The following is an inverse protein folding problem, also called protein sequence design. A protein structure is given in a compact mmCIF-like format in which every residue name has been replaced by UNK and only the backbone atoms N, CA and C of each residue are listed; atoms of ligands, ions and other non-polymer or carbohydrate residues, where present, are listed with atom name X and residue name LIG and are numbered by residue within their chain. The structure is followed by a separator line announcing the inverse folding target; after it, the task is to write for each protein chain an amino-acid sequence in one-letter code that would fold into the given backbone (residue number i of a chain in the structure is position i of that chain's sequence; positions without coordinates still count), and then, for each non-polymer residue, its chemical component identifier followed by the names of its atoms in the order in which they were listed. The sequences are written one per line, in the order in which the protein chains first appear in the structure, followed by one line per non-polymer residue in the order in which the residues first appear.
data_IF_918437824028
#
_entry.id   IF_918437824028
#
_cell.length_a   1.000
_cell.length_b   1.000
_cell.length_c   1.000
_cell.angle_alpha   90.00
_cell.angle_beta   90.00
_cell.angle_gamma   90.00
#
_symmetry.space_group_name_H-M   'P 1'
#
loop_
_entity.id
_entity.type
_entity.pdbx_description
1 polymer ?
#
# COMPACT_ATOMS: atom_id res chain seq x y z
N UNK A 1 7.18 13.95 3.05
CA UNK A 1 6.74 14.15 4.13
C UNK A 1 6.71 13.93 5.44
N UNK A 2 7.49 13.83 6.06
CA UNK A 2 7.10 12.75 7.60
C UNK A 2 7.17 13.82 8.89
N UNK A 3 6.48 12.71 9.71
CA UNK A 3 5.54 13.94 11.03
C UNK A 3 6.10 13.17 11.83
N UNK A 4 5.92 13.61 13.37
CA UNK A 4 6.45 13.30 14.70
C UNK A 4 5.27 14.39 15.68
N UNK A 5 5.55 13.35 16.80
CA UNK A 5 4.77 14.83 17.86
C UNK A 5 5.68 15.55 18.45
N UNK A 6 5.62 16.65 18.58
CA UNK A 6 6.29 17.68 20.11
C UNK A 6 6.71 16.92 21.08
N UNK A 7 5.80 16.19 21.75
CA UNK A 7 5.43 16.21 23.17
C UNK A 7 6.39 14.26 22.78
N UNK A 8 6.56 13.58 22.27
CA UNK A 8 6.93 12.11 21.83
C UNK A 8 7.78 11.85 22.97
N UNK A 9 7.96 11.05 23.72
CA UNK A 9 9.22 11.02 24.67
C UNK A 9 10.00 9.70 24.27
N UNK A 10 9.88 9.11 22.71
CA UNK A 10 10.82 8.04 22.34
C UNK A 10 10.92 8.83 20.55
N UNK A 11 11.04 10.07 20.60
CA UNK A 11 11.22 10.77 19.22
C UNK A 11 11.33 9.90 17.50
N UNK A 12 10.10 9.11 17.63
CA UNK A 12 9.91 8.55 16.59
C UNK A 12 9.14 9.45 15.37
N UNK A 13 9.64 9.50 13.74
CA UNK A 13 8.95 9.86 12.75
C UNK A 13 8.03 8.98 12.11
N UNK A 14 7.24 9.24 11.20
CA UNK A 14 6.32 8.85 10.80
C UNK A 14 5.77 9.38 8.76
N UNK A 15 6.19 7.91 8.53
CA UNK A 15 5.02 8.26 6.83
C UNK A 15 4.15 9.08 7.23
N UNK A 16 3.38 10.00 6.06
CA UNK A 16 2.31 10.83 6.63
C UNK A 16 1.01 10.10 6.43
N UNK A 17 1.22 8.94 5.67
CA UNK A 17 -0.12 7.67 5.04
C UNK A 17 0.28 6.91 6.38
N UNK A 18 1.27 6.85 7.28
CA UNK A 18 0.95 6.19 8.93
C UNK A 18 0.04 6.38 9.56
N UNK A 19 -1.05 5.60 10.32
CA UNK A 19 -1.61 5.85 10.89
C UNK A 19 -1.42 6.51 12.55
N UNK A 20 -0.56 6.06 12.68
CA UNK A 20 0.09 6.99 13.89
C UNK A 20 0.05 8.65 13.77
N UNK A 21 0.73 9.04 12.30
CA UNK A 21 0.80 10.06 11.95
C UNK A 21 -0.53 10.64 11.83
N UNK A 22 -1.49 10.06 11.25
CA UNK A 22 -3.17 10.77 10.91
C UNK A 22 -3.52 10.93 12.02
N UNK A 23 -3.26 10.56 13.34
CA UNK A 23 -3.76 10.95 14.72
C UNK A 23 -3.24 11.94 15.45
N UNK A 24 -2.26 12.71 15.13
CA UNK A 24 -1.47 13.79 15.31
C UNK A 24 -1.86 14.68 15.21
N UNK A 25 -2.82 15.26 16.61
CA UNK A 25 -3.22 16.93 15.49
C UNK A 25 -2.39 17.63 15.15
N UNK A 26 -2.83 18.71 14.21
CA UNK A 26 -2.11 19.71 13.80
C UNK A 26 -0.76 20.58 15.08
N UNK A 27 -1.26 21.00 16.01
CA UNK A 27 -0.63 21.79 16.91
C UNK A 27 0.70 21.14 17.28
N UNK A 28 -0.04 19.86 17.50
CA UNK A 28 1.68 18.53 18.18
C UNK A 28 2.41 17.94 16.81
N UNK A 29 2.27 18.58 15.75
CA UNK A 29 3.01 17.95 14.66
C UNK A 29 4.18 18.80 14.55
N UNK A 30 5.26 18.03 14.32
CA UNK A 30 6.51 18.43 13.67
C UNK A 30 6.95 17.72 12.30
N UNK A 31 6.68 18.64 10.97
CA UNK A 31 7.21 18.15 10.11
C UNK A 31 8.39 18.11 9.44
N UNK A 32 9.03 16.67 8.98
CA UNK A 32 10.70 17.04 8.17
C UNK A 32 9.98 16.83 6.86
N UNK A 33 10.73 17.20 6.23
CA UNK A 33 10.76 16.88 4.83
C UNK A 33 11.51 15.77 4.14
N UNK A 34 13.00 15.67 4.84
CA UNK A 34 13.56 14.16 4.66
C UNK A 34 14.18 13.49 5.92
N UNK A 35 14.43 12.18 5.22
CA UNK A 35 14.55 11.38 6.65
C UNK A 35 16.00 11.40 7.23
N UNK A 36 17.42 12.16 6.95
CA UNK A 36 18.21 12.80 7.17
C UNK A 36 17.91 13.58 8.28
N UNK A 37 16.98 14.73 7.88
CA UNK A 37 16.69 15.43 8.59
C UNK A 37 16.14 15.55 10.20
N UNK A 38 15.11 14.42 9.99
CA UNK A 38 14.24 13.64 11.28
C UNK A 38 15.03 12.39 11.88
N UNK A 39 16.04 12.38 11.40
CA UNK A 39 17.37 11.93 11.96
C UNK A 39 18.67 12.71 12.63
N UNK A 40 18.85 13.62 12.06
CA UNK A 40 19.76 14.74 12.56
C UNK A 40 19.07 15.58 13.47
N UNK A 41 17.69 15.67 13.64
CA UNK A 41 17.12 16.01 15.10
C UNK A 41 16.90 14.71 16.07
N UNK A 42 17.78 13.61 16.22
CA UNK A 42 17.35 12.79 16.86
C UNK A 42 16.53 11.75 16.91
N UNK A 43 15.62 11.85 15.84
CA UNK A 43 14.34 11.26 16.02
C UNK A 43 14.56 9.70 14.72
N UNK A 44 14.05 8.77 15.80
CA UNK A 44 14.05 7.19 14.87
C UNK A 44 12.76 6.89 13.99
N UNK A 45 12.58 5.90 12.99
CA UNK A 45 11.59 5.72 12.07
C UNK A 45 10.84 4.87 12.64
N UNK A 46 9.77 5.43 12.91
CA UNK A 46 8.87 3.83 13.32
C UNK A 46 8.53 2.67 12.81
N UNK A 47 8.79 1.79 13.21
CA UNK A 47 8.85 0.38 13.20
C UNK A 47 7.77 -0.16 12.26
N UNK A 48 6.28 0.40 12.55
CA UNK A 48 5.08 0.13 11.48
C UNK A 48 5.69 0.56 10.05
N UNK A 49 5.74 1.74 10.06
CA UNK A 49 5.71 2.21 8.48
C UNK A 49 6.92 2.12 7.66
N UNK A 50 7.89 1.70 8.58
CA UNK A 50 9.33 1.12 7.83
C UNK A 50 9.52 -0.52 7.69
N UNK A 51 8.42 -1.27 8.24
CA UNK A 51 8.79 -2.66 8.29
C UNK A 51 8.60 -3.59 6.74
N UNK A 52 7.40 -2.74 5.89
CA UNK A 52 7.64 -3.01 4.56
C UNK A 52 8.93 -2.45 3.47
N UNK A 53 9.14 -1.23 3.65
CA UNK A 53 10.72 -0.77 3.39
C UNK A 53 12.06 -1.42 3.90
N UNK A 54 11.64 -1.97 4.90
CA UNK A 54 13.06 -3.06 5.11
C UNK A 54 12.91 -4.62 4.41
N UNK A 55 11.39 -5.09 4.56
CA UNK A 55 11.43 -5.93 3.41
C UNK A 55 11.42 -6.30 2.20
N UNK A 56 11.09 -4.61 1.43
CA UNK A 56 11.16 -4.81 0.33
C UNK A 56 12.98 -4.33 0.10
N UNK A 57 13.37 -3.98 0.35
CA UNK A 57 15.05 -3.81 0.56
C UNK A 57 15.77 -5.34 0.53
N UNK A 58 15.22 -5.92 1.27
CA UNK A 58 15.63 -7.58 0.78
C UNK A 58 15.63 -8.19 -0.05
N UNK A 59 14.00 -8.22 -0.61
CA UNK A 59 14.01 -8.95 -1.44
C UNK A 59 13.80 -8.05 -3.18
N UNK A 60 14.16 -6.73 -2.88
CA UNK A 60 14.12 -5.84 -4.31
C UNK A 60 14.54 -6.58 -5.14
N UNK A 61 15.36 -7.12 -5.05
CA UNK A 61 15.74 -8.03 -6.78
C UNK A 61 14.60 -9.14 -7.33
N UNK A 62 14.71 -10.00 -6.31
CA UNK A 62 13.23 -10.63 -7.11
C UNK A 62 11.94 -10.47 -7.04
N UNK A 63 11.48 -9.14 -6.36
CA UNK A 63 10.45 -8.47 -6.78
C UNK A 63 10.45 -8.01 -8.19
N UNK A 64 11.93 -7.00 -8.46
CA UNK A 64 11.71 -6.23 -10.06
C UNK A 64 12.08 -7.99 -10.48
N UNK A 65 12.94 -8.95 -10.69
CA UNK A 65 12.50 -9.88 -11.45
C UNK A 65 11.16 -10.29 -11.64
N UNK A 66 10.37 -10.89 -10.83
CA UNK A 66 9.13 -11.52 -10.89
C UNK A 66 8.51 -10.41 -10.93
N UNK A 67 8.21 -8.93 -11.19
CA UNK A 67 7.40 -8.04 -11.77
C UNK A 67 7.44 -7.82 -13.28
N UNK A 68 8.99 -8.09 -13.73
CA UNK A 68 9.48 -7.90 -14.97
C UNK A 68 8.63 -8.90 -15.60
N UNK A 69 8.73 -10.51 -15.22
CA UNK A 69 8.21 -11.65 -16.06
C UNK A 69 6.58 -11.66 -15.72
N UNK A 70 5.95 -10.87 -14.96
CA UNK A 70 4.79 -11.08 -15.11
C UNK A 70 4.22 -9.85 -15.47
N UNK A 71 4.42 -8.65 -16.02
CA UNK A 71 4.20 -7.63 -16.73
C UNK A 71 3.55 -6.47 -15.62
N UNK A 72 3.94 -7.03 -14.26
CA UNK A 72 3.65 -6.50 -12.93
C UNK A 72 4.01 -4.96 -12.90
N UNK A 73 3.92 -3.80 -13.16
CA UNK A 73 4.50 -2.29 -12.42
C UNK A 73 3.97 -2.08 -10.98
N UNK A 74 5.67 -2.15 -9.91
CA UNK A 74 5.87 -1.72 -8.68
C UNK A 74 6.50 -0.89 -8.62
N UNK A 75 5.95 -0.10 -7.49
CA UNK A 75 7.10 1.47 -7.06
C UNK A 75 6.71 1.78 -5.16
N UNK A 76 7.46 2.25 -4.36
CA UNK A 76 7.71 2.16 -3.04
C UNK A 76 7.27 3.42 -2.74
N UNK A 77 6.55 3.87 -2.03
CA UNK A 77 6.05 5.31 -1.67
C UNK A 77 5.11 5.05 -0.50
N UNK A 78 5.72 6.51 0.25
CA UNK A 78 5.26 6.85 1.68
C UNK A 78 5.22 5.44 2.77
N UNK A 79 6.26 4.48 2.25
CA UNK A 79 6.28 3.44 3.61
C UNK A 79 5.36 2.19 3.28
N UNK A 80 4.77 1.98 1.71
CA UNK A 80 4.12 1.20 1.50
C UNK A 80 4.42 0.97 0.12
N UNK A 81 4.42 -0.41 -0.24
CA UNK A 81 4.72 -0.89 -1.71
C UNK A 81 3.69 -0.73 -2.47
N UNK A 82 3.51 -0.37 -3.57
CA UNK A 82 2.31 -0.40 -4.39
C UNK A 82 2.54 -1.65 -5.52
N UNK A 83 1.11 -1.85 -6.21
CA UNK A 83 2.07 -2.61 -7.44
C UNK A 83 0.53 -2.70 -8.42
N UNK A 84 1.05 -2.52 -9.80
CA UNK A 84 0.02 -2.66 -10.55
C UNK A 84 -0.15 -4.19 -11.55
N UNK A 85 -0.81 -4.89 -11.41
CA UNK A 85 -1.05 -6.39 -11.61
C UNK A 85 -1.38 -5.70 -13.51
N UNK A 86 -0.72 -7.11 -14.19
CA UNK A 86 -0.93 -6.92 -15.71
C UNK A 86 -2.69 -6.64 -16.31
N UNK A 87 -3.33 -6.53 -15.52
CA UNK A 87 -5.07 -6.73 -15.84
C UNK A 87 -5.23 -5.33 -15.13
N UNK A 88 -4.76 -4.11 -15.05
CA UNK A 88 -4.20 -3.10 -14.67
C UNK A 88 -4.87 -2.92 -13.38
N UNK A 89 -5.02 -3.60 -12.31
CA UNK A 89 -5.92 -3.94 -10.93
C UNK A 89 -4.66 -3.27 -9.90
N UNK A 90 -4.82 -2.65 -9.12
CA UNK A 90 -4.07 -1.68 -8.16
C UNK A 90 -4.16 -2.82 -6.94
N UNK A 91 -3.09 -2.90 -6.55
CA UNK A 91 -2.77 -3.53 -5.24
C UNK A 91 -1.92 -2.73 -4.28
N UNK A 92 -1.69 -3.13 -2.71
CA UNK A 92 -1.10 -2.39 -1.96
C UNK A 92 -0.78 -2.79 -0.57
N UNK A 93 0.72 -2.92 -0.46
CA UNK A 93 1.19 -3.66 1.12
C UNK A 93 1.44 -2.95 1.77
N UNK A 94 1.13 -2.62 3.01
CA UNK A 94 1.24 -1.80 3.69
C UNK A 94 0.84 -2.43 5.72
N UNK A 95 0.81 -1.41 6.24
CA UNK A 95 0.74 -2.04 7.55
C UNK A 95 0.29 -1.90 8.61
N UNK A 96 -1.15 -2.30 9.02
CA UNK A 96 -2.40 -2.61 9.43
C UNK A 96 -2.12 -2.76 11.25
N UNK A 97 -2.92 -1.31 11.53
CA UNK A 97 -2.45 -1.46 12.96
C UNK A 97 -3.63 -1.66 14.06
N UNK A 98 -4.56 -1.94 13.29
CA UNK A 98 -5.78 -2.62 13.89
C UNK A 98 -5.98 -4.34 14.34
N UNK A 99 -5.18 -4.50 13.12
CA UNK A 99 -4.48 -6.08 12.85
C UNK A 99 -3.16 -6.08 14.10
N UNK A 100 -2.84 -5.46 15.00
CA UNK A 100 -1.69 -5.43 15.82
C UNK A 100 -0.29 -5.76 14.78
N UNK A 101 0.01 -4.41 13.95
CA UNK A 101 0.54 -3.97 13.06
C UNK A 101 1.20 -5.03 12.27
N UNK A 102 0.11 -6.01 11.84
CA UNK A 102 0.35 -6.84 10.52
C UNK A 102 0.85 -6.34 9.13
N UNK A 103 1.54 -7.33 8.31
CA UNK A 103 1.50 -6.61 7.39
C UNK A 103 -0.22 -7.02 6.94
N UNK A 104 -0.46 -6.30 5.50
CA UNK A 104 -1.94 -6.67 4.85
C UNK A 104 -1.71 -6.26 3.22
N UNK A 105 -2.55 -7.32 2.55
CA UNK A 105 -2.59 -6.65 1.08
C UNK A 105 -3.67 -6.27 0.62
N UNK A 106 -3.96 -5.13 -0.17
CA UNK A 106 -5.05 -4.19 0.31
C UNK A 106 -5.27 -4.23 -1.67
N UNK A 107 -6.95 -4.82 -2.18
CA UNK A 107 -6.85 -4.89 -3.48
C UNK A 107 -7.56 -3.84 -3.82
N UNK A 108 -7.76 -2.76 -4.77
CA UNK A 108 -8.39 -1.92 -5.20
C UNK A 108 -10.31 -2.34 -5.52
N UNK A 109 -10.69 -2.15 -4.85
CA UNK A 109 -12.79 -2.12 -5.32
C UNK A 109 -12.49 -1.62 -6.63
N UNK A 110 -13.14 -2.10 -7.36
CA UNK A 110 -13.87 -2.50 -9.17
C UNK A 110 -15.47 -0.89 -8.97
N UNK A 111 -15.45 -0.93 -7.84
CA UNK A 111 -16.50 0.16 -7.35
C UNK A 111 -15.89 1.46 -7.21
N UNK A 112 -15.74 2.38 -8.37
CA UNK A 112 -14.92 3.67 -7.88
C UNK A 112 -16.12 5.21 -7.84
N UNK A 113 -16.27 5.68 -6.15
CA UNK A 113 -17.31 6.02 -6.05
C UNK A 113 -16.71 7.58 -6.38
N UNK A 114 -17.47 8.26 -7.94
CA UNK A 114 -16.80 9.57 -8.03
C UNK A 114 -17.64 10.91 -6.77
N UNK A 115 -17.33 11.51 -6.80
CA UNK A 115 -17.02 12.72 -5.25
C UNK A 115 -17.12 13.90 -6.37
N UNK A 116 -17.93 14.64 -5.64
CA UNK A 116 -18.18 16.38 -6.06
C UNK A 116 -17.70 17.07 -5.01
N UNK A 117 -16.19 17.73 -5.27
CA UNK A 117 -15.48 18.61 -3.77
C UNK A 117 -15.16 19.73 -4.34
N UNK A 118 -15.87 21.27 -4.42
CA UNK A 118 -15.49 22.18 -4.57
C UNK A 118 -16.05 22.22 -6.59
N UNK A 119 -16.75 21.60 -6.69
CA UNK A 119 -17.46 21.77 -7.97
C UNK A 119 -15.99 20.87 -8.94
N UNK A 120 -15.30 20.17 -8.80
CA UNK A 120 -14.25 19.20 -9.68
C UNK A 120 -14.71 17.82 -8.92
N UNK A 121 -14.93 16.85 -9.77
CA UNK A 121 -15.49 15.54 -9.54
C UNK A 121 -13.94 14.96 -9.53
N UNK A 122 -13.90 14.12 -8.48
CA UNK A 122 -12.59 13.53 -8.39
C UNK A 122 -12.97 12.02 -7.30
N UNK A 123 -12.07 11.37 -8.17
CA UNK A 123 -12.03 9.80 -7.86
C UNK A 123 -11.68 8.88 -6.55
N UNK A 124 -12.32 8.30 -6.15
CA UNK A 124 -11.95 8.11 -4.60
C UNK A 124 -11.62 6.68 -4.52
N UNK A 125 -10.14 6.33 -5.13
CA UNK A 125 -9.98 4.69 -4.87
C UNK A 125 -9.94 4.08 -3.77
N UNK A 126 -11.11 2.65 -3.82
CA UNK A 126 -11.12 1.96 -2.49
C UNK A 126 -10.52 1.13 -2.26
N UNK A 127 -9.98 0.40 -1.19
CA UNK A 127 -8.97 -0.42 -1.11
C UNK A 127 -10.15 -1.48 0.04
N UNK A 128 -9.54 -2.77 -0.31
CA UNK A 128 -10.42 -3.50 0.20
C UNK A 128 -9.48 -4.63 1.14
N UNK A 129 -9.41 -5.07 2.27
CA UNK A 129 -8.06 -6.48 3.04
C UNK A 129 -8.29 -7.56 2.42
N UNK A 130 -7.16 -7.84 1.63
CA UNK A 130 -7.45 -9.29 0.81
C UNK A 130 -7.00 -10.34 1.99
N UNK A 131 -7.89 -11.76 2.03
CA UNK A 131 -7.94 -12.62 3.25
C UNK A 131 -6.57 -13.57 2.23
N UNK A 132 -5.46 -13.49 2.56
CA UNK A 132 -4.40 -14.28 2.47
C UNK A 132 -3.41 -14.80 3.76
N UNK A 133 -3.09 -16.03 3.52
CA UNK A 133 -1.99 -16.33 4.64
C UNK A 133 -0.38 -15.96 4.16
N UNK A 134 -0.01 -15.54 3.37
CA UNK A 134 0.91 -14.75 2.87
C UNK A 134 1.60 -13.63 4.22
N UNK A 135 2.48 -13.62 4.59
CA UNK A 135 3.15 -12.65 5.35
C UNK A 135 4.52 -11.68 4.96
N UNK A 136 4.52 -11.94 3.47
CA UNK A 136 5.93 -11.05 2.87
C UNK A 136 5.41 -10.92 1.68
N UNK A 137 6.45 -9.88 1.13
CA UNK A 137 5.94 -9.20 -0.40
C UNK A 137 5.98 -10.77 -1.18
N UNK A 138 7.02 -11.55 -1.48
CA UNK A 138 6.89 -12.33 -2.59
C UNK A 138 5.82 -13.06 -2.57
N UNK A 139 5.05 -13.47 -1.03
CA UNK A 139 4.10 -14.36 -1.39
C UNK A 139 2.65 -13.31 -1.45
N UNK A 140 2.85 -12.34 -1.46
CA UNK A 140 1.91 -11.51 -1.89
C UNK A 140 1.47 -11.38 -3.25
N UNK A 141 2.96 -10.96 -4.05
CA UNK A 141 2.74 -11.13 -5.58
C UNK A 141 2.32 -12.06 -6.29
N UNK A 142 2.70 -13.58 -5.66
CA UNK A 142 2.30 -14.61 -6.22
C UNK A 142 0.76 -14.55 -5.91
N UNK A 143 0.30 -14.19 -4.70
CA UNK A 143 -1.29 -13.88 -4.57
C UNK A 143 -1.59 -13.31 -5.23
N UNK A 144 -1.28 -12.48 -6.14
CA UNK A 144 -1.76 -11.10 -7.03
C UNK A 144 -2.45 -11.81 -8.37
N UNK A 145 -0.87 -12.64 -8.56
CA UNK A 145 -1.03 -13.56 -9.76
C UNK A 145 -2.06 -14.38 -9.89
N UNK A 146 -2.21 -15.35 -8.98
CA UNK A 146 -3.26 -16.14 -8.95
C UNK A 146 -4.35 -15.48 -8.69
N UNK A 147 -4.85 -14.34 -8.12
CA UNK A 147 -6.44 -13.77 -8.08
C UNK A 147 -6.48 -13.65 -9.69
N UNK A 148 -5.76 -12.78 -10.18
CA UNK A 148 -5.31 -12.31 -11.88
C UNK A 148 -6.19 -13.18 -12.77
N UNK A 149 -5.79 -14.43 -12.49
CA UNK A 149 -5.82 -15.84 -13.34
C UNK A 149 -7.06 -16.20 -12.96
N UNK A 150 -7.68 -16.19 -11.78
CA UNK A 150 -9.42 -16.64 -11.65
C UNK A 150 -9.93 -15.06 -11.94
N UNK A 151 -9.92 -14.15 -11.64
CA UNK A 151 -10.86 -12.86 -12.25
C UNK A 151 -10.73 -13.20 -13.96
N UNK A 152 -9.60 -13.70 -14.77
CA UNK A 152 -9.88 -13.23 -15.83
C UNK A 152 -11.03 -15.00 -16.34
N UNK A 153 -10.63 -16.13 -15.52
CA UNK A 153 -11.40 -16.96 -16.19
C UNK A 153 -12.69 -16.96 -15.88
N UNK A 154 -13.19 -16.22 -14.94
CA UNK A 154 -14.90 -15.98 -14.46
C UNK A 154 -15.23 -14.60 -15.69
N UNK A 155 -14.04 -13.98 -16.06
CA UNK A 155 -15.07 -12.85 -17.32
C UNK A 155 -14.49 -13.47 -18.43
N UNK A 156 -13.97 -14.45 -18.60
CA UNK A 156 -14.25 -15.51 -20.01
C UNK A 156 -15.05 -16.51 -20.12
N UNK A 157 -15.53 -16.96 -19.08
CA UNK A 157 -16.61 -18.16 -18.91
C UNK A 157 -18.05 -16.56 -18.53
N UNK A 158 -18.46 -15.77 -18.05
CA UNK A 158 -19.57 -15.05 -18.46
C UNK A 158 -19.66 -14.33 -19.56
N UNK A 159 -18.39 -14.36 -20.36
CA UNK A 159 -18.72 -13.67 -21.56
C UNK A 159 -19.51 -14.81 -22.82
N UNK A 160 -18.48 -16.40 -22.32
CA UNK A 160 -19.81 -17.40 -22.48
C UNK A 160 -20.91 -17.86 -23.06
N UNK A 161 -21.50 -17.64 -21.40
CA UNK A 161 -22.83 -17.72 -21.39
C UNK A 161 -23.70 -16.73 -21.33
N UNK A 162 -23.57 -14.85 -22.38
CA UNK A 162 -24.37 -14.31 -22.83
C UNK A 162 -24.74 -14.94 -24.28
N UNK A 163 -26.43 -15.38 -24.59
CA UNK A 163 -26.92 -15.87 -25.39
C UNK A 163 -26.62 -14.60 -26.37
N UNK A 164 -26.59 -15.21 -27.74
CA UNK A 164 -26.57 -14.55 -29.40
C UNK A 164 -27.62 -13.81 -28.71
N UNK A 165 -27.86 -12.33 -28.66
CA UNK A 165 -29.34 -11.51 -29.43
C UNK A 165 -29.24 -10.91 -30.70
#
# INVERSE_FOLDING_TARGET
MFYSSRNSKNKVFHYQTCQYAKRLSPERRIAFYTIDEAKAAGYSHCSCCSVIGRQYRRCRKDVIAFCAEHGFIHFFHDGELYVISADDTAWRICCDLKKGKKKVLLHESKDHVLYERRGKPYTERKYHVQNTKSTDIMGYLVYILGHDRVDKERDENANLRKPYR
#
